data_IF_976542561574
#
_entry.id   IF_976542561574
#
_cell.length_a   1.000
_cell.length_b   1.000
_cell.length_c   1.000
_cell.angle_alpha   90.00
_cell.angle_beta   90.00
_cell.angle_gamma   90.00
#
_symmetry.space_group_name_H-M   'P 1'
#
loop_
_entity.id
_entity.type
_entity.pdbx_description
1 polymer ?
#
# COMPACT_ATOMS: atom_id res chain seq x y z
N UNK A 1 -5.03 -2.56 13.17
CA UNK A 1 -4.14 -2.05 13.42
C UNK A 1 -2.82 -2.90 13.30
N UNK A 2 -2.87 -3.50 14.93
CA UNK A 2 -2.03 -5.02 15.44
C UNK A 2 -1.62 -5.95 14.54
N UNK A 3 -2.53 -6.26 13.81
CA UNK A 3 -1.92 -7.18 12.55
C UNK A 3 -1.32 -6.60 12.06
N UNK A 4 -1.54 -5.59 10.98
CA UNK A 4 -0.68 -4.49 10.46
C UNK A 4 0.56 -4.62 10.48
N UNK A 5 0.31 -4.34 11.70
CA UNK A 5 2.33 -4.05 12.62
C UNK A 5 3.04 -5.28 12.66
N UNK A 6 2.22 -6.41 12.97
CA UNK A 6 2.92 -7.61 13.36
C UNK A 6 3.43 -8.38 11.68
N UNK A 7 3.09 -7.37 10.84
CA UNK A 7 3.13 -8.12 9.11
C UNK A 7 4.22 -7.00 8.29
N UNK A 8 4.91 -7.06 9.07
CA UNK A 8 5.78 -6.00 8.32
C UNK A 8 5.23 -4.00 8.32
N UNK A 9 4.68 -3.52 9.87
CA UNK A 9 3.77 -2.59 9.42
C UNK A 9 3.37 -2.21 7.92
N UNK A 10 2.19 -3.04 7.42
CA UNK A 10 1.80 -2.78 6.13
C UNK A 10 0.61 -2.08 6.25
N UNK A 11 0.39 -0.80 5.28
CA UNK A 11 -0.22 -0.08 5.17
C UNK A 11 -1.74 -0.77 5.47
N UNK A 12 -2.34 0.38 6.50
CA UNK A 12 -3.93 -0.07 6.75
C UNK A 12 -5.28 1.38 6.44
N UNK A 13 -5.95 0.87 5.29
CA UNK A 13 -7.04 1.94 5.68
C UNK A 13 -8.43 1.65 5.18
N UNK A 14 -9.20 2.39 6.15
CA UNK A 14 -10.77 2.98 6.62
C UNK A 14 -11.21 3.22 5.35
N UNK A 15 -12.15 2.58 4.97
CA UNK A 15 -12.35 3.07 3.39
C UNK A 15 -14.45 2.73 3.07
N UNK A 16 -15.13 3.05 2.41
CA UNK A 16 -16.04 3.18 2.31
C UNK A 16 -16.59 3.19 0.80
N UNK A 17 -17.00 2.44 0.08
CA UNK A 17 -17.39 2.28 -1.15
C UNK A 17 -18.66 3.04 -1.20
N UNK A 18 -19.58 2.88 -0.88
CA UNK A 18 -21.34 4.03 -0.16
C UNK A 18 -20.79 5.50 -0.56
N UNK A 19 -19.54 5.90 0.38
CA UNK A 19 -19.33 7.16 0.85
C UNK A 19 -18.56 7.79 -0.03
N UNK A 20 -18.04 6.76 -0.63
CA UNK A 20 -16.46 7.54 -1.52
C UNK A 20 -15.48 7.88 -0.41
N UNK A 21 -15.27 6.98 0.31
CA UNK A 21 -14.28 7.83 1.34
C UNK A 21 -13.11 6.96 1.20
N UNK A 22 -11.55 6.83 1.11
CA UNK A 22 -10.55 6.63 0.95
C UNK A 22 -10.67 6.03 -0.10
N UNK A 23 -10.72 5.28 -0.94
CA UNK A 23 -11.05 4.26 -2.34
C UNK A 23 -9.83 5.01 -2.91
N UNK A 24 -10.12 6.15 -3.73
CA UNK A 24 -8.62 6.36 -4.29
C UNK A 24 -7.56 6.62 -3.77
N UNK A 25 -7.53 7.11 -2.76
CA UNK A 25 -6.26 7.30 -1.87
C UNK A 25 -5.72 5.77 -1.39
N UNK A 26 -6.50 5.09 -0.90
CA UNK A 26 -5.56 3.39 -0.76
C UNK A 26 -5.70 2.89 -2.18
N UNK A 27 -6.41 2.82 -3.19
CA UNK A 27 -5.48 2.14 -4.65
C UNK A 27 -4.32 3.05 -5.16
N UNK A 28 -3.89 4.07 -4.82
CA UNK A 28 -3.31 4.71 -5.19
C UNK A 28 -2.22 4.33 -4.66
N UNK A 29 -2.11 4.40 -3.24
CA UNK A 29 -0.82 4.05 -2.17
C UNK A 29 -0.26 2.90 -2.57
N UNK A 30 -1.32 1.47 -3.15
CA UNK A 30 -0.85 0.32 -3.16
C UNK A 30 -0.24 0.29 -5.12
N UNK A 31 -0.72 1.33 -5.54
CA UNK A 31 0.05 1.90 -7.19
C UNK A 31 1.68 2.01 -6.66
N UNK A 32 1.41 3.15 -6.44
CA UNK A 32 2.95 3.81 -5.79
C UNK A 32 3.89 2.76 -4.81
N UNK A 33 3.28 1.69 -4.18
CA UNK A 33 4.02 0.68 -3.15
C UNK A 33 4.52 -0.43 -4.63
N UNK A 34 3.34 -0.43 -5.31
CA UNK A 34 4.31 -1.50 -6.25
C UNK A 34 5.14 -1.35 -7.29
N UNK A 35 5.11 -0.28 -7.51
CA UNK A 35 6.35 0.79 -8.03
C UNK A 35 7.70 0.87 -7.55
N UNK A 36 7.52 1.62 -6.74
CA UNK A 36 8.88 1.56 -5.75
C UNK A 36 9.51 0.22 -5.46
N UNK A 37 8.66 -1.47 -5.06
CA UNK A 37 9.09 -2.09 -4.75
C UNK A 37 9.95 -3.22 -6.35
N UNK A 38 9.19 -2.59 -7.86
CA UNK A 38 9.74 -3.45 -8.42
C UNK A 38 11.50 -2.10 -8.67
N UNK A 39 11.29 -1.13 -8.51
CA UNK A 39 12.54 -0.04 -8.83
C UNK A 39 13.54 -0.49 -7.87
N UNK A 40 13.37 -0.93 -6.10
CA UNK A 40 14.13 -1.72 -5.41
C UNK A 40 14.86 -3.05 -5.92
N UNK A 41 13.41 -3.72 -6.23
CA UNK A 41 14.31 -5.37 -7.13
C UNK A 41 15.10 -5.12 -8.02
N UNK A 42 14.67 -4.46 -8.95
CA UNK A 42 15.74 -3.80 -10.26
C UNK A 42 17.11 -3.06 -9.71
N UNK A 43 17.65 -2.28 -8.99
CA UNK A 43 18.59 -1.95 -8.50
C UNK A 43 19.35 -3.02 -7.49
N UNK A 44 18.79 -4.12 -6.92
CA UNK A 44 19.41 -5.06 -5.84
C UNK A 44 19.88 -6.12 -6.61
N UNK A 45 19.23 -6.34 -7.96
CA UNK A 45 19.63 -7.42 -8.68
C UNK A 45 20.55 -7.41 -9.76
N UNK A 46 21.40 -6.04 -10.06
CA UNK A 46 22.45 -5.93 -10.71
C UNK A 46 23.77 -5.48 -9.60
#
# INVERSE_FOLDING_TARGET
MEWCSSKGNIPYYETSAKEDYNVDEAFLSVAKLALEHERDQDITSN
#
